data_IF_438336652436
#
_entry.id   IF_438336652436
#
_cell.length_a   1.000
_cell.length_b   1.000
_cell.length_c   1.000
_cell.angle_alpha   90.00
_cell.angle_beta   90.00
_cell.angle_gamma   90.00
#
_symmetry.space_group_name_H-M   'P 1'
#
loop_
_entity.id
_entity.type
_entity.pdbx_description
1 polymer ?
#
# COMPACT_ATOMS: atom_id res chain seq x y z
N UNK A 1 10.69 -1.61 15.53
CA UNK A 1 10.18 -1.30 14.03
C UNK A 1 10.15 -2.34 13.85
N UNK A 2 8.84 -2.40 13.27
CA UNK A 2 7.84 -3.36 12.76
C UNK A 2 7.74 -4.07 11.27
N UNK A 3 7.75 -5.41 11.23
CA UNK A 3 7.91 -6.25 10.75
C UNK A 3 6.80 -6.19 9.59
N UNK A 4 6.85 -7.04 8.03
CA UNK A 4 5.59 -6.79 7.42
C UNK A 4 4.78 -8.06 7.85
N UNK A 5 3.73 -7.93 7.49
CA UNK A 5 2.39 -9.47 8.75
C UNK A 5 2.50 -9.36 10.11
N UNK A 6 3.29 -8.71 10.59
CA UNK A 6 3.28 -7.91 12.01
C UNK A 6 1.60 -7.60 12.28
N UNK A 7 1.23 -7.42 13.83
CA UNK A 7 -0.29 -7.69 13.97
C UNK A 7 -0.10 -5.43 14.25
N UNK A 8 -0.94 -5.11 14.41
CA UNK A 8 -0.53 -3.70 14.55
C UNK A 8 -1.68 -3.42 15.33
N UNK A 9 -1.96 -2.45 16.29
CA UNK A 9 -3.33 -2.07 17.08
C UNK A 9 -3.85 -0.73 16.44
N UNK A 10 -5.08 -0.55 16.22
CA UNK A 10 -6.02 0.23 15.61
C UNK A 10 -6.71 1.85 17.01
N UNK A 11 -5.95 2.23 17.52
CA UNK A 11 -6.48 2.76 18.79
C UNK A 11 -7.25 4.42 18.16
N UNK A 12 -8.56 4.55 18.77
CA UNK A 12 -9.28 5.58 18.33
C UNK A 12 -8.53 7.06 19.84
N UNK A 13 -8.50 7.82 18.87
CA UNK A 13 -8.48 9.02 19.65
C UNK A 13 -9.30 10.05 19.48
N UNK A 14 -10.41 10.21 20.27
CA UNK A 14 -11.80 11.18 19.71
C UNK A 14 -11.11 12.48 20.99
N UNK A 15 -10.35 12.62 21.68
CA UNK A 15 -9.97 13.91 21.89
C UNK A 15 -8.64 14.39 20.95
N UNK A 16 -8.37 14.12 20.11
CA UNK A 16 -7.53 14.36 19.51
C UNK A 16 -7.72 16.11 18.87
N UNK A 17 -6.78 16.66 19.20
CA UNK A 17 -6.72 18.18 18.64
C UNK A 17 -7.32 18.69 17.70
N UNK A 18 -6.76 17.46 16.65
CA UNK A 18 -6.86 18.06 14.92
C UNK A 18 -7.85 17.34 14.65
N UNK A 19 -7.86 16.28 14.70
CA UNK A 19 -9.13 15.38 14.04
C UNK A 19 -9.61 14.28 14.88
N UNK A 20 -11.09 14.49 15.39
CA UNK A 20 -12.02 13.72 16.51
C UNK A 20 -12.18 12.03 16.00
N UNK A 21 -11.84 12.30 14.57
CA UNK A 21 -12.17 10.45 13.95
C UNK A 21 -10.51 10.00 13.83
N UNK A 22 -9.49 10.63 14.39
CA UNK A 22 -7.92 10.08 14.08
C UNK A 22 -7.93 8.89 15.13
N UNK A 23 -7.44 7.84 14.58
CA UNK A 23 -7.06 6.12 14.76
C UNK A 23 -5.28 6.38 14.69
N UNK A 24 -4.94 6.21 15.78
CA UNK A 24 -3.64 5.86 15.65
C UNK A 24 -3.67 4.60 15.37
N UNK A 25 -2.06 4.61 14.65
CA UNK A 25 -1.42 2.89 14.84
C UNK A 25 -0.18 2.62 15.14
N UNK A 26 -0.28 1.61 16.62
CA UNK A 26 0.62 1.00 16.76
C UNK A 26 0.90 0.08 17.01
N UNK A 27 2.18 -0.04 16.68
CA UNK A 27 2.84 -2.00 16.38
C UNK A 27 2.71 -3.18 17.49
N UNK A 28 3.22 -4.07 17.38
CA UNK A 28 2.32 -5.18 18.66
C UNK A 28 3.43 -4.89 19.69
N UNK A 29 4.54 -3.72 19.39
CA UNK A 29 5.57 -3.77 20.66
C UNK A 29 5.25 -2.41 21.75
N UNK A 30 3.92 -1.65 21.26
CA UNK A 30 3.55 -0.47 21.64
C UNK A 30 4.18 0.50 21.29
N UNK A 31 4.93 0.33 20.19
CA UNK A 31 5.25 1.74 19.43
C UNK A 31 4.79 2.38 18.27
N UNK A 32 4.08 3.69 18.59
CA UNK A 32 3.22 4.38 17.57
C UNK A 32 4.26 4.50 16.34
N UNK A 33 3.57 4.20 15.04
CA UNK A 33 3.98 4.06 13.41
C UNK A 33 3.33 5.22 13.18
N UNK A 34 2.54 5.85 13.61
CA UNK A 34 1.31 6.95 13.15
C UNK A 34 0.01 6.93 13.23
N UNK A 35 -0.64 7.60 12.25
CA UNK A 35 -2.20 7.85 12.06
C UNK A 35 -2.59 7.21 10.79
N UNK A 36 -3.70 7.04 10.84
CA UNK A 36 -4.33 6.46 9.68
C UNK A 36 -5.17 7.89 8.71
N UNK A 37 -4.95 7.76 7.61
CA UNK A 37 -5.31 8.76 6.78
C UNK A 37 -6.88 9.32 7.21
N UNK A 38 -6.96 10.04 7.49
CA UNK A 38 -8.45 11.04 8.12
C UNK A 38 -10.00 10.28 7.19
N UNK A 39 -9.86 9.78 5.97
CA UNK A 39 -11.17 9.81 5.09
C UNK A 39 -11.21 7.88 6.01
N UNK A 40 -10.01 7.30 6.06
CA UNK A 40 -10.01 5.78 6.67
C UNK A 40 -10.20 5.64 7.60
N UNK A 41 -9.92 6.70 8.55
CA UNK A 41 -9.91 6.48 10.18
C UNK A 41 -11.72 6.44 10.35
N UNK A 42 -12.26 7.90 9.44
CA UNK A 42 -13.74 7.83 9.77
C UNK A 42 -14.41 6.61 9.15
N UNK A 43 -14.46 6.11 8.13
CA UNK A 43 -14.78 4.55 7.80
C UNK A 43 -14.21 3.69 8.58
N UNK A 44 -13.39 2.96 9.44
CA UNK A 44 -12.90 1.64 10.10
C UNK A 44 -14.02 2.40 11.17
N UNK A 45 -13.55 4.03 12.07
CA UNK A 45 -14.76 3.86 12.90
C UNK A 45 -15.95 4.04 13.07
N UNK A 46 -16.43 4.27 11.90
CA UNK A 46 -18.16 3.98 11.26
C UNK A 46 -18.42 2.35 11.36
N UNK A 47 -17.69 1.50 10.93
CA UNK A 47 -17.41 0.25 10.65
C UNK A 47 -17.57 -0.53 12.52
N UNK A 48 -16.95 -0.04 13.28
CA UNK A 48 -16.47 0.05 14.62
C UNK A 48 -18.41 0.29 15.26
N UNK A 49 -18.65 1.64 15.33
CA UNK A 49 -19.71 1.81 15.48
C UNK A 49 -20.99 0.57 14.96
N UNK A 50 -21.07 0.27 13.89
CA UNK A 50 -21.79 -0.53 13.63
C UNK A 50 -21.53 -2.34 14.26
N UNK A 51 -20.65 -2.64 15.46
CA UNK A 51 -20.48 -3.37 15.42
C UNK A 51 -19.58 -4.93 15.13
N UNK A 52 -18.77 -4.02 13.67
CA UNK A 52 -17.88 -4.87 13.48
C UNK A 52 -16.41 -4.99 14.04
N UNK A 53 -15.59 -5.90 14.14
CA UNK A 53 -14.55 -5.93 14.82
C UNK A 53 -13.48 -5.96 13.37
N UNK A 54 -12.00 -5.69 14.06
CA UNK A 54 -11.24 -5.30 12.85
C UNK A 54 -9.77 -5.91 13.74
N UNK A 55 -9.48 -6.44 12.42
CA UNK A 55 -7.76 -7.25 12.60
C UNK A 55 -7.03 -6.51 11.37
N UNK A 56 -5.51 -5.94 11.89
CA UNK A 56 -5.45 -5.10 10.68
C UNK A 56 -3.77 -5.57 11.09
N UNK A 57 -2.66 -6.06 9.84
CA UNK A 57 -1.53 -5.96 10.03
C UNK A 57 -0.49 -4.96 9.39
N UNK A 58 0.75 -4.91 9.81
CA UNK A 58 1.48 -4.52 8.65
C UNK A 58 2.27 -4.90 7.42
N UNK A 59 2.00 -4.05 6.08
CA UNK A 59 1.99 -4.84 5.32
C UNK A 59 3.80 -3.69 4.68
N UNK A 60 3.89 -2.83 4.71
CA UNK A 60 5.18 -2.36 4.05
C UNK A 60 5.76 -0.72 4.33
N UNK A 61 7.11 -0.36 4.66
CA UNK A 61 7.10 1.08 4.80
C UNK A 61 7.60 1.22 3.19
N UNK A 62 7.31 2.60 2.57
CA UNK A 62 7.64 2.77 1.09
C UNK A 62 7.58 4.19 1.10
N UNK A 63 8.81 4.66 0.47
CA UNK A 63 8.77 6.27 0.84
C UNK A 63 8.34 7.14 1.45
N UNK A 64 8.32 6.44 2.88
CA UNK A 64 8.53 6.76 4.33
C UNK A 64 6.97 6.74 4.83
N UNK A 65 6.41 6.32 3.65
CA UNK A 65 4.49 6.10 3.96
C UNK A 65 4.19 4.58 4.58
N UNK A 66 3.88 4.30 5.65
CA UNK A 66 3.52 3.17 6.05
C UNK A 66 2.15 2.55 5.65
N UNK A 67 2.34 1.49 4.95
CA UNK A 67 0.88 0.62 4.53
C UNK A 67 0.68 -0.71 5.48
N UNK A 68 -1.10 -0.87 6.01
CA UNK A 68 -1.75 -1.24 6.83
C UNK A 68 -2.56 -1.85 6.00
N UNK A 69 -2.63 -3.36 6.04
CA UNK A 69 -4.11 -3.92 5.55
C UNK A 69 -5.15 -4.15 6.76
N UNK A 70 -6.49 -4.12 6.67
CA UNK A 70 -7.40 -4.04 7.71
C UNK A 70 -8.56 -5.23 7.00
N UNK A 71 -8.56 -6.37 7.99
CA UNK A 71 -9.51 -7.40 7.66
C UNK A 71 -10.77 -6.60 8.71
N UNK A 72 -12.17 -7.18 8.27
CA UNK A 72 -13.18 -7.32 8.86
C UNK A 72 -13.98 -8.57 9.86
N UNK A 73 -14.67 -8.35 10.89
CA UNK A 73 -15.59 -9.63 11.08
C UNK A 73 -14.59 -10.76 11.07
N UNK A 74 -13.75 -10.72 12.18
CA UNK A 74 -12.79 -12.38 12.14
C UNK A 74 -12.07 -12.44 10.94
N UNK A 75 -12.20 -11.97 10.21
CA UNK A 75 -11.02 -12.16 8.75
C UNK A 75 -9.87 -11.80 8.90
N UNK A 76 -8.86 -12.95 8.81
CA UNK A 76 -7.63 -12.24 9.03
C UNK A 76 -7.00 -11.90 7.73
N UNK A 77 -6.10 -10.85 7.68
CA UNK A 77 -5.76 -10.15 6.67
C UNK A 77 -4.41 -10.70 6.46
N UNK A 78 -3.96 -10.75 5.02
CA UNK A 78 -2.93 -11.58 4.20
C UNK A 78 -1.80 -10.79 3.55
N UNK A 79 -0.82 -10.75 3.36
CA UNK A 79 0.42 -10.21 2.95
C UNK A 79 -0.36 -10.26 1.20
N UNK A 80 -0.22 -9.43 0.34
CA UNK A 80 -0.04 -9.86 -0.98
C UNK A 80 1.01 -10.76 -1.47
N UNK A 81 1.41 -11.83 -2.46
CA UNK A 81 2.19 -12.57 -2.52
C UNK A 81 3.01 -11.78 -3.10
N UNK A 82 4.18 -11.50 -3.00
CA UNK A 82 5.46 -10.75 -3.70
C UNK A 82 5.79 -11.16 -4.99
N UNK A 83 5.50 -9.79 -5.13
CA UNK A 83 5.42 -10.38 -6.75
C UNK A 83 7.13 -10.66 -7.37
N UNK A 84 7.17 -11.52 -8.07
CA UNK A 84 8.74 -12.04 -8.90
C UNK A 84 9.04 -10.57 -9.52
N UNK A 85 10.04 -10.19 -9.36
CA UNK A 85 10.45 -9.14 -9.96
C UNK A 85 9.99 -9.29 -11.92
N UNK A 86 9.32 -8.72 -12.37
CA UNK A 86 8.94 -9.14 -13.76
C UNK A 86 10.50 -9.02 -14.13
N UNK A 87 11.20 -9.98 -15.21
CA UNK A 87 12.49 -10.32 -15.59
C UNK A 87 12.75 -8.83 -16.55
N UNK A 88 13.86 -8.23 -16.44
CA UNK A 88 13.93 -7.00 -17.04
C UNK A 88 13.57 -7.59 -18.37
N UNK A 89 12.94 -5.84 -19.04
CA UNK A 89 12.74 -6.34 -19.99
C UNK A 89 13.60 -6.76 -21.70
N UNK A 90 13.04 -7.91 -22.04
CA UNK A 90 14.66 -8.39 -22.77
C UNK A 90 14.72 -7.12 -23.74
N UNK A 91 15.84 -6.65 -23.99
CA UNK A 91 16.22 -5.76 -24.96
C UNK A 91 16.58 -6.25 -26.29
N UNK A 92 17.02 -7.85 -26.29
CA UNK A 92 17.41 -8.22 -27.39
C UNK A 92 15.76 -8.86 -28.21
N UNK A 93 14.71 -8.87 -27.47
CA UNK A 93 13.70 -9.05 -27.89
C UNK A 93 12.64 -8.07 -28.28
N UNK A 94 13.38 -7.05 -28.74
CA UNK A 94 12.48 -5.44 -29.34
C UNK A 94 12.74 -5.51 -30.87
N UNK A 95 11.85 -6.71 -31.56
CA UNK A 95 11.87 -6.79 -32.93
C UNK A 95 12.35 -5.61 -33.85
N UNK A 96 13.84 -6.10 -34.32
CA UNK A 96 14.12 -5.46 -35.42
C UNK A 96 12.89 -4.22 -36.54
N UNK A 97 12.04 -4.32 -36.13
CA UNK A 97 10.66 -3.87 -37.13
C UNK A 97 10.65 -2.54 -36.84
N UNK A 98 10.82 -1.97 -35.81
CA UNK A 98 11.05 -0.33 -36.33
C UNK A 98 12.58 -0.03 -36.87
N UNK A 99 12.90 -0.57 -38.21
CA UNK A 99 13.38 -0.22 -38.87
C UNK A 99 13.35 1.32 -39.40
N UNK A 100 14.33 1.95 -39.21
CA UNK A 100 15.15 3.51 -39.84
C UNK A 100 15.24 2.87 -41.28
N UNK A 101 13.86 3.03 -41.60
CA UNK A 101 13.91 3.10 -42.95
C UNK A 101 14.86 3.85 -43.98
N UNK A 102 15.79 3.94 -44.40
CA UNK A 102 16.48 5.39 -44.76
C UNK A 102 15.59 5.90 -45.78
N UNK A 103 14.96 7.17 -46.02
CA UNK A 103 14.28 7.62 -47.05
C UNK A 103 14.83 7.93 -48.36
N UNK A 104 14.10 7.14 -49.59
CA UNK A 104 14.41 6.71 -50.72
C UNK A 104 15.14 8.02 -51.29
N UNK A 105 16.41 8.10 -51.73
CA UNK A 105 17.18 9.08 -52.86
C UNK A 105 16.83 9.05 -53.90
N UNK A 106 15.99 9.54 -54.64
CA UNK A 106 15.95 9.49 -56.40
C UNK A 106 17.26 9.74 -57.08
N UNK A 107 17.70 8.87 -58.28
CA UNK A 107 18.62 9.20 -59.22
C UNK A 107 18.62 10.41 -59.42
N UNK A 108 19.98 11.15 -59.31
CA UNK A 108 20.37 12.15 -59.84
C UNK A 108 20.56 11.84 -61.61
N UNK A 109 19.83 13.24 -62.46
CA UNK A 109 20.33 12.85 -64.19
C UNK A 109 21.22 13.81 -64.18
#
# INVERSE_FOLDING_TARGET
MCREGESVDLRPEPDNKYDEHAIAVYSCRGIQLGYLPSERAVLIGTYWRQGHTTIAIFQALEAKVGWVRVAFNGEQPVLPPIAAAAPPPDWDAVDSDYGFEPDWVPPEE
#
